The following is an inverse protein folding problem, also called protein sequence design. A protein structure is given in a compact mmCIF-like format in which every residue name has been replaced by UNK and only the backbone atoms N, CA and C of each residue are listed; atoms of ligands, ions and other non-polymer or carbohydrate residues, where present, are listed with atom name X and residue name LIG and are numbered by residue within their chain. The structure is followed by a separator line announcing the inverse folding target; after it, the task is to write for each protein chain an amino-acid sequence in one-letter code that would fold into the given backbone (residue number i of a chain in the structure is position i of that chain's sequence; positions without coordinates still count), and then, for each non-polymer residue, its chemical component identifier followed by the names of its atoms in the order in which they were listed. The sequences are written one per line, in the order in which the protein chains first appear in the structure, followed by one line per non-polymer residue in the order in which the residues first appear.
data_IF_046537796752
#
_entry.id   IF_046537796752
#
_cell.length_a   1.000
_cell.length_b   1.000
_cell.length_c   1.000
_cell.angle_alpha   90.00
_cell.angle_beta   90.00
_cell.angle_gamma   90.00
#
_symmetry.space_group_name_H-M   'P 1'
#
loop_
_entity.id
_entity.type
_entity.pdbx_description
1 polymer ?
#
# COMPACT_ATOMS: atom_id res chain seq x y z
N UNK A 1 28.64 -19.30 13.97
CA UNK A 1 28.53 -17.79 13.43
C UNK A 1 27.97 -17.90 12.26
N UNK A 2 26.63 -17.59 12.16
CA UNK A 2 25.84 -17.48 10.51
C UNK A 2 26.66 -16.56 9.96
N UNK A 3 26.88 -16.49 8.41
CA UNK A 3 27.54 -16.29 7.44
C UNK A 3 26.88 -14.71 7.04
N UNK A 4 27.32 -13.68 7.46
CA UNK A 4 27.69 -12.39 6.92
C UNK A 4 27.21 -12.60 4.85
N UNK A 5 26.59 -12.07 5.01
CA UNK A 5 26.25 -12.14 3.12
C UNK A 5 26.59 -10.52 2.69
N UNK A 6 28.38 -11.10 2.18
CA UNK A 6 29.35 -9.97 1.76
C UNK A 6 28.73 -9.95 -0.12
N UNK A 7 27.37 -10.12 -0.23
CA UNK A 7 27.55 -10.23 -1.61
C UNK A 7 26.41 -8.88 -1.89
N UNK A 8 26.42 -7.83 -2.56
CA UNK A 8 25.30 -6.45 -2.83
C UNK A 8 26.24 -5.39 -2.11
N UNK A 9 27.15 -5.17 -2.26
CA UNK A 9 27.78 -3.65 -1.65
C UNK A 9 29.04 -3.78 -3.07
N UNK A 10 29.44 -4.18 -3.63
CA UNK A 10 30.39 -2.96 -4.98
C UNK A 10 30.12 -2.03 -4.81
N UNK A 11 30.83 -0.84 -4.70
CA UNK A 11 30.68 0.73 -4.91
C UNK A 11 30.78 1.15 -5.82
N UNK A 12 29.17 1.20 -6.53
CA UNK A 12 29.02 1.75 -7.85
C UNK A 12 27.90 0.91 -8.17
N UNK A 13 27.68 -0.31 -7.98
CA UNK A 13 26.74 -0.69 -8.59
C UNK A 13 25.05 -0.25 -8.00
N UNK A 14 23.98 0.01 -8.69
CA UNK A 14 22.46 0.22 -7.82
C UNK A 14 21.71 -0.71 -7.54
N UNK A 15 21.56 -0.92 -6.40
CA UNK A 15 20.70 -1.88 -5.50
C UNK A 15 19.59 -2.76 -6.51
N UNK A 16 18.99 -1.85 -7.30
CA UNK A 16 18.23 -2.30 -8.46
C UNK A 16 18.59 -2.66 -9.81
N UNK A 17 17.95 -3.43 -10.84
CA UNK A 17 18.12 -3.14 -11.84
C UNK A 17 18.01 -2.07 -12.87
N UNK A 18 18.32 -1.84 -14.06
CA UNK A 18 18.02 -0.65 -14.65
C UNK A 18 16.75 -0.29 -14.96
N UNK A 19 16.43 1.34 -14.89
CA UNK A 19 15.09 1.47 -14.90
C UNK A 19 14.14 0.87 -16.30
N UNK A 20 13.35 0.42 -16.06
CA UNK A 20 11.86 0.12 -16.57
C UNK A 20 11.38 1.41 -16.95
N UNK A 21 11.15 1.94 -17.92
CA UNK A 21 10.08 3.16 -18.23
C UNK A 21 8.73 2.48 -18.45
N UNK A 22 8.14 1.11 -18.85
CA UNK A 22 7.03 0.63 -19.10
C UNK A 22 6.46 0.58 -17.81
N UNK A 23 6.76 -0.51 -16.69
CA UNK A 23 7.09 -0.32 -15.50
C UNK A 23 6.50 0.77 -14.44
N UNK A 24 7.44 1.96 -14.59
CA UNK A 24 7.25 3.51 -14.55
C UNK A 24 5.50 3.84 -14.88
N UNK A 25 5.69 3.22 -16.06
CA UNK A 25 4.37 4.05 -16.59
C UNK A 25 2.66 2.82 -16.31
N UNK A 26 2.93 1.51 -15.90
CA UNK A 26 2.19 1.21 -15.26
C UNK A 26 1.63 1.26 -13.78
N UNK A 27 2.55 1.34 -13.10
CA UNK A 27 2.92 1.69 -11.73
C UNK A 27 1.83 3.24 -11.37
N UNK A 28 2.36 4.31 -12.69
CA UNK A 28 1.74 5.65 -12.88
C UNK A 28 0.12 5.53 -13.02
N UNK A 29 0.08 4.20 -13.93
CA UNK A 29 -1.55 4.20 -13.90
C UNK A 29 -2.04 3.85 -12.49
N UNK A 30 -1.96 2.81 -12.22
CA UNK A 30 -2.29 1.88 -10.90
C UNK A 30 -2.65 3.48 -9.74
N UNK A 31 -1.80 4.02 -9.53
CA UNK A 31 -1.79 4.97 -8.41
C UNK A 31 -2.87 6.31 -8.91
N UNK A 32 -2.54 6.47 -10.07
CA UNK A 32 -3.41 7.84 -10.78
C UNK A 32 -5.14 7.05 -10.72
N UNK A 33 -5.17 5.36 -11.45
CA UNK A 33 -6.31 4.93 -10.98
C UNK A 33 -7.02 4.76 -9.33
N UNK A 34 -6.19 4.74 -8.52
CA UNK A 34 -6.30 4.26 -7.02
C UNK A 34 -6.59 5.94 -6.53
N UNK A 35 -5.66 6.98 -7.03
CA UNK A 35 -6.62 8.45 -6.54
C UNK A 35 -7.58 8.65 -6.80
N UNK A 36 -7.80 8.60 -8.00
CA UNK A 36 -9.06 8.56 -8.95
C UNK A 36 -10.34 8.00 -7.98
N UNK A 37 -10.24 6.97 -7.96
CA UNK A 37 -11.20 5.70 -6.73
C UNK A 37 -11.29 6.60 -4.93
N UNK A 38 -9.88 7.02 -4.63
CA UNK A 38 -10.15 7.55 -3.12
C UNK A 38 -10.80 8.91 -3.29
N UNK A 39 -10.94 9.86 -4.19
CA UNK A 39 -11.39 10.66 -4.45
C UNK A 39 -12.63 10.26 -5.21
N UNK A 40 -13.49 9.73 -5.47
CA UNK A 40 -15.15 9.32 -5.69
C UNK A 40 -15.71 8.63 -4.34
N UNK A 41 -14.70 8.06 -3.51
CA UNK A 41 -14.89 7.64 -2.44
C UNK A 41 -15.13 8.79 -1.21
N UNK A 42 -14.44 10.00 -1.41
CA UNK A 42 -14.57 10.62 -0.90
C UNK A 42 -16.16 11.87 -0.93
N UNK A 43 -16.33 12.01 -2.00
CA UNK A 43 -17.68 12.41 -2.24
C UNK A 43 -18.47 11.62 -2.67
N UNK A 44 -18.82 10.22 -2.74
CA UNK A 44 -19.73 9.53 -3.46
C UNK A 44 -19.99 8.81 -1.51
N UNK A 45 -21.38 8.77 -0.83
CA UNK A 45 -21.78 7.80 0.42
C UNK A 45 -21.72 6.59 -0.58
N UNK A 46 -22.51 6.76 -1.53
CA UNK A 46 -23.19 4.81 -2.01
C UNK A 46 -21.60 4.23 -2.09
N UNK A 47 -20.47 4.68 -2.75
CA UNK A 47 -19.05 4.33 -3.22
C UNK A 47 -17.80 4.27 -2.17
N UNK A 48 -18.23 4.71 -1.30
CA UNK A 48 -17.34 5.59 -0.16
C UNK A 48 -16.66 4.08 0.48
N UNK A 49 -16.85 2.94 0.95
CA UNK A 49 -16.54 1.87 1.82
C UNK A 49 -16.21 0.67 0.46
N UNK A 50 -16.85 0.67 -0.52
CA UNK A 50 -16.45 -0.35 -1.62
C UNK A 50 -14.52 0.32 -2.27
N UNK A 51 -15.43 1.73 -2.99
CA UNK A 51 -13.96 1.98 -3.25
C UNK A 51 -12.96 2.19 -3.01
N UNK A 52 -13.06 2.42 -1.21
CA UNK A 52 -11.48 3.17 -0.08
C UNK A 52 -11.31 1.47 0.31
N UNK A 53 -12.03 0.26 0.52
CA UNK A 53 -11.74 -1.11 0.37
C UNK A 53 -10.71 -1.12 -0.14
N UNK A 54 -11.12 -1.20 -1.89
CA UNK A 54 -10.41 -1.69 -3.09
C UNK A 54 -9.28 -1.22 -2.85
N UNK A 55 -9.37 0.30 -2.55
CA UNK A 55 -7.77 1.05 -2.64
C UNK A 55 -7.07 0.30 -1.20
N UNK A 56 -7.44 0.27 0.05
CA UNK A 56 -6.90 0.09 0.98
C UNK A 56 -6.16 -1.75 0.66
N UNK A 57 -6.27 -2.08 0.25
CA UNK A 57 -6.33 -3.45 -0.39
C UNK A 57 -4.77 -3.18 -1.44
N UNK A 58 -5.31 -2.46 -2.76
CA UNK A 58 -3.92 -2.00 -3.24
C UNK A 58 -2.89 -1.59 -2.26
N UNK A 59 -2.78 -0.70 -1.65
CA UNK A 59 -1.65 -0.39 -0.97
C UNK A 59 -1.09 -1.03 0.15
N UNK A 60 -1.97 -2.12 0.73
CA UNK A 60 -1.63 -3.24 1.51
C UNK A 60 -0.77 -4.30 0.44
N UNK A 61 -1.30 -4.74 -0.32
CA UNK A 61 -0.89 -5.83 -1.51
C UNK A 61 0.70 -5.15 -1.90
N UNK A 62 0.77 -3.79 -2.04
CA UNK A 62 2.05 -3.44 -2.56
C UNK A 62 3.09 -2.89 -1.29
N UNK A 63 2.79 -2.86 -0.55
CA UNK A 63 3.45 -2.99 1.30
C UNK A 63 4.17 -4.06 1.14
N UNK A 64 3.19 -5.46 0.75
CA UNK A 64 4.03 -6.93 1.54
C UNK A 64 4.63 -6.92 0.00
N UNK A 65 4.89 -6.20 -1.26
CA UNK A 65 5.89 -6.61 -2.28
C UNK A 65 7.31 -6.17 -1.56
N UNK A 66 7.12 -4.79 -0.80
CA UNK A 66 8.65 -4.12 -0.71
C UNK A 66 9.59 -4.76 0.59
N UNK A 67 7.92 -5.23 1.61
CA UNK A 67 8.61 -5.78 2.44
C UNK A 67 9.18 -7.61 1.76
N UNK A 68 8.58 -8.33 1.40
CA UNK A 68 8.79 -9.69 0.43
C UNK A 68 10.68 -9.34 -0.15
N UNK A 69 10.97 -8.19 -0.69
CA UNK A 69 11.92 -7.70 -1.33
C UNK A 69 13.17 -7.80 -0.51
N UNK A 70 12.81 -6.93 0.52
CA UNK A 70 13.49 -7.05 2.07
C UNK A 70 14.27 -7.99 2.32
N UNK A 71 12.93 -8.84 3.02
CA UNK A 71 13.07 -10.57 3.66
C UNK A 71 13.81 -11.18 2.88
N UNK A 72 13.74 -11.50 1.19
CA UNK A 72 14.19 -11.75 0.08
C UNK A 72 16.01 -11.80 0.16
N UNK A 73 16.38 -10.15 0.62
CA UNK A 73 17.74 -9.88 0.61
C UNK A 73 18.03 -9.53 -0.91
N UNK A 74 17.06 -9.14 -1.41
CA UNK A 74 17.07 -8.30 -2.82
C UNK A 74 17.43 -6.66 -2.73
N UNK A 75 16.85 -6.17 -1.56
CA UNK A 75 17.20 -4.51 -1.28
C UNK A 75 17.64 -4.96 0.20
N UNK A 76 18.48 -4.01 0.39
CA UNK A 76 19.06 -3.48 2.12
C UNK A 76 17.59 -2.56 2.99
N UNK A 77 17.60 -3.52 3.98
CA UNK A 77 16.88 -2.98 5.22
C UNK A 77 16.76 -0.91 5.02
N UNK A 78 17.62 -0.78 4.53
CA UNK A 78 17.61 1.04 5.02
C UNK A 78 16.96 1.62 3.80
N UNK A 79 16.51 0.70 2.75
CA UNK A 79 15.35 1.51 1.75
C UNK A 79 14.26 1.44 2.54
N UNK A 80 13.56 1.22 3.48
CA UNK A 80 12.53 1.30 4.47
C UNK A 80 12.32 3.18 4.82
N UNK A 81 13.62 3.51 4.89
CA UNK A 81 12.85 4.86 4.65
C UNK A 81 12.71 6.15 3.67
N UNK A 82 13.27 5.61 2.32
CA UNK A 82 12.72 6.22 1.50
C UNK A 82 11.72 5.76 0.87
N UNK A 83 10.79 4.56 1.44
CA UNK A 83 9.75 3.68 0.38
C UNK A 83 8.35 4.13 2.04
N UNK A 84 9.26 4.74 2.85
CA UNK A 84 7.94 5.05 4.11
C UNK A 84 6.94 5.96 3.32
N UNK A 85 7.50 7.01 3.07
CA UNK A 85 6.21 8.46 2.73
C UNK A 85 5.31 7.37 1.58
N UNK A 86 6.05 6.93 0.86
CA UNK A 86 5.32 6.34 -0.62
C UNK A 86 4.24 5.21 -0.34
N UNK A 87 4.88 4.10 0.65
CA UNK A 87 4.44 2.70 0.66
C UNK A 87 3.76 2.63 2.15
N UNK A 88 4.32 2.33 2.81
CA UNK A 88 3.73 2.42 4.29
C UNK A 88 3.33 3.04 4.73
N UNK A 89 3.53 4.13 5.01
CA UNK A 89 2.05 5.13 5.59
C UNK A 89 0.84 5.53 4.87
N UNK A 90 0.92 5.38 3.68
CA UNK A 90 -0.26 5.64 2.82
C UNK A 90 -1.16 3.83 3.20
N UNK A 91 -0.36 3.05 3.10
CA UNK A 91 -1.07 1.58 3.69
C UNK A 91 -1.53 1.45 4.99
N UNK A 92 -1.06 2.41 5.92
CA UNK A 92 -0.98 2.19 7.30
C UNK A 92 -2.28 3.12 7.51
N UNK A 93 -2.09 3.95 7.17
CA UNK A 93 -3.44 5.27 7.25
C UNK A 93 -4.27 4.75 6.42
N UNK A 94 -4.65 4.07 4.84
CA UNK A 94 -5.84 3.30 4.29
C UNK A 94 -6.18 2.39 5.47
N UNK A 95 -5.14 1.66 5.41
CA UNK A 95 -6.22 0.14 6.43
C UNK A 95 -7.11 1.07 7.59
N UNK A 96 -5.83 1.71 8.42
CA UNK A 96 -6.65 2.13 9.91
C UNK A 96 -8.09 3.23 9.70
N UNK A 97 -8.07 3.73 8.63
CA UNK A 97 -9.25 4.25 8.49
C UNK A 97 -10.65 3.07 7.66
N UNK A 98 -9.79 1.93 6.99
CA UNK A 98 -10.84 1.59 6.46
C UNK A 98 -11.39 0.31 7.22
N UNK A 99 -10.79 -0.21 8.76
CA UNK A 99 -11.07 -0.54 9.65
C UNK A 99 -12.14 0.19 10.79
N UNK A 100 -12.10 1.34 10.68
CA UNK A 100 -13.35 2.29 11.45
C UNK A 100 -14.47 2.59 10.72
N UNK A 101 -13.66 2.57 9.50
CA UNK A 101 -15.04 2.77 8.54
C UNK A 101 -15.90 1.64 8.42
N UNK A 102 -15.55 -0.08 8.60
CA UNK A 102 -16.56 -1.01 8.49
C UNK A 102 -16.55 -1.15 10.02
N UNK A 103 -16.22 -0.90 10.99
CA UNK A 103 -17.17 -0.52 12.46
C UNK A 103 -17.86 0.15 12.47
N UNK A 104 -17.91 1.22 12.05
CA UNK A 104 -19.19 2.56 12.26
C UNK A 104 -19.99 1.77 10.93
N UNK A 105 -19.93 1.14 9.99
CA UNK A 105 -21.04 1.01 8.67
C UNK A 105 -22.00 -0.26 9.78
N UNK A 106 -20.99 -1.22 10.02
CA UNK A 106 -21.50 -2.49 11.06
C UNK A 106 -23.09 -2.14 12.45
N UNK A 107 -22.10 -1.13 12.99
CA UNK A 107 -23.02 -0.80 13.51
C UNK A 107 -24.19 0.66 13.99
N UNK A 108 -24.32 1.10 12.28
CA UNK A 108 -25.42 2.11 11.84
C UNK A 108 -26.27 0.77 11.73
N UNK A 109 -25.72 -0.53 10.94
CA UNK A 109 -26.86 -1.39 10.03
C UNK A 109 -27.74 -1.87 11.72
N UNK A 110 -26.54 -2.55 12.56
CA UNK A 110 -27.44 -3.32 13.83
C UNK A 110 -28.35 -2.51 14.29
N UNK A 111 -28.45 -0.74 14.61
CA UNK A 111 -29.14 -0.17 14.79
C UNK A 111 -30.60 -0.23 14.26
N UNK A 112 -30.38 0.10 12.75
CA UNK A 112 -31.41 0.15 11.97
C UNK A 112 -32.38 -1.04 12.06
N UNK A 113 -31.92 -2.26 12.36
CA UNK A 113 -32.37 -3.80 12.74
C UNK A 113 -33.38 -3.06 13.74
N UNK A 114 -32.19 -2.59 14.97
CA UNK A 114 -33.03 -3.03 16.19
C UNK A 114 -34.24 -2.12 16.53
N UNK A 115 -34.51 -0.55 15.46
CA UNK A 115 -35.79 0.32 15.32
C UNK A 115 -36.63 -0.47 14.46
N UNK A 116 -36.62 -1.03 13.17
CA UNK A 116 -37.30 -1.30 12.70
C UNK A 116 -38.44 -2.55 12.71
#
# INVERSE_FOLDING_TARGET
MPATSLRNGLSGVPESGPLNVHFVRDVGCIFFISGVGLLIAAFSIEYRLPLFTINTSFYMMHMFVHIHEVISGRLRPGIFWTDLPGIYLPAAITMTLNVFMIKKKSKQIDEHQFFS
#
